data_IF_898105753518
#
_entry.id   IF_898105753518
#
_cell.length_a   1.000
_cell.length_b   1.000
_cell.length_c   1.000
_cell.angle_alpha   90.00
_cell.angle_beta   90.00
_cell.angle_gamma   90.00
#
_symmetry.space_group_name_H-M   'P 1'
#
loop_
_entity.id
_entity.type
_entity.pdbx_description
1 polymer ?
#
# COMPACT_ATOMS: atom_id res chain seq x y z
N UNK A 1 -12.72 34.34 20.20
CA UNK A 1 -12.29 33.45 20.62
C UNK A 1 -13.12 32.55 21.58
N UNK A 2 -13.28 31.21 21.46
CA UNK A 2 -14.45 30.56 21.81
C UNK A 2 -14.23 30.25 23.52
N UNK A 3 -14.74 30.40 24.76
CA UNK A 3 -14.36 29.17 25.73
C UNK A 3 -15.23 28.19 25.51
N UNK A 4 -14.80 27.09 25.86
CA UNK A 4 -15.31 26.11 26.49
C UNK A 4 -14.83 25.60 27.61
N UNK A 5 -16.02 24.28 28.25
CA UNK A 5 -15.83 24.01 29.79
C UNK A 5 -15.02 22.47 29.70
N UNK A 6 -14.79 22.69 30.44
CA UNK A 6 -13.05 20.82 30.57
C UNK A 6 -14.16 20.17 31.56
N UNK A 7 -14.92 19.09 30.43
CA UNK A 7 -15.69 17.90 30.86
C UNK A 7 -15.16 17.28 31.88
N UNK A 8 -14.33 17.24 32.38
CA UNK A 8 -13.65 17.03 34.10
C UNK A 8 -13.81 17.71 35.10
N UNK A 9 -13.37 19.24 35.16
CA UNK A 9 -13.42 19.84 36.34
C UNK A 9 -13.95 21.25 36.00
N UNK A 10 -15.12 20.83 34.69
CA UNK A 10 -15.82 22.11 34.80
C UNK A 10 -15.35 23.64 34.80
N UNK A 11 -13.93 23.79 34.58
CA UNK A 11 -13.06 24.63 34.48
C UNK A 11 -13.60 25.40 33.16
N UNK A 12 -13.41 26.27 33.06
CA UNK A 12 -13.35 27.57 31.76
C UNK A 12 -11.84 27.43 31.15
N UNK A 13 -11.88 27.25 29.80
CA UNK A 13 -10.61 26.53 29.27
C UNK A 13 -10.30 27.36 27.81
N UNK A 14 -9.22 28.04 27.62
CA UNK A 14 -9.68 28.25 25.99
C UNK A 14 -9.81 26.86 24.78
N UNK A 15 -10.46 26.70 23.82
CA UNK A 15 -10.51 26.39 22.79
C UNK A 15 -8.98 25.82 21.68
N UNK A 16 -8.35 27.05 22.48
CA UNK A 16 -7.09 26.24 21.86
C UNK A 16 -6.13 25.76 22.99
N UNK A 17 -6.25 25.38 24.16
CA UNK A 17 -5.89 24.87 25.55
C UNK A 17 -5.51 22.98 24.72
N UNK A 18 -4.33 22.80 24.87
CA UNK A 18 -3.70 21.45 24.34
C UNK A 18 -4.33 20.05 25.76
N UNK A 19 -4.46 20.91 26.48
CA UNK A 19 -4.54 20.10 28.09
C UNK A 19 -5.54 21.12 28.93
N UNK A 20 -6.22 20.44 30.01
CA UNK A 20 -7.48 21.78 31.28
C UNK A 20 -5.95 22.03 32.34
N UNK A 21 -5.08 23.29 32.28
CA UNK A 21 -4.93 23.72 32.91
C UNK A 21 -4.95 23.26 34.47
N UNK A 22 -5.90 23.66 34.99
CA UNK A 22 -6.45 22.91 36.69
C UNK A 22 -6.52 21.58 36.72
N UNK A 23 -6.77 20.38 35.67
CA UNK A 23 -6.82 19.04 36.20
C UNK A 23 -5.85 18.13 35.34
N UNK A 24 -5.01 18.52 34.41
CA UNK A 24 -3.89 18.62 33.68
C UNK A 24 -4.59 17.37 32.65
N UNK A 25 -5.91 17.52 32.31
CA UNK A 25 -6.79 16.52 31.45
C UNK A 25 -6.63 16.84 29.86
N UNK A 26 -5.84 15.89 29.23
CA UNK A 26 -5.92 16.20 27.88
C UNK A 26 -6.71 16.77 26.89
N UNK A 27 -7.19 17.70 26.65
CA UNK A 27 -8.43 17.69 25.87
C UNK A 27 -8.83 17.41 24.06
N UNK A 28 -7.51 17.41 23.84
CA UNK A 28 -7.22 16.52 22.00
C UNK A 28 -6.96 15.52 22.15
N UNK A 29 -7.94 14.85 23.03
CA UNK A 29 -8.11 13.32 22.67
C UNK A 29 -9.15 13.26 21.43
N UNK A 30 -8.85 14.00 20.23
CA UNK A 30 -9.86 13.51 19.00
C UNK A 30 -9.15 12.21 18.60
N UNK A 31 -9.86 11.02 19.19
CA UNK A 31 -9.79 10.15 18.20
C UNK A 31 -9.91 10.10 17.00
N UNK A 32 -8.51 10.31 16.83
CA UNK A 32 -8.04 10.43 14.95
C UNK A 32 -8.54 9.43 13.97
N UNK A 33 -10.06 9.23 14.06
CA UNK A 33 -10.30 8.23 12.90
C UNK A 33 -9.26 8.64 11.91
N UNK A 34 -8.27 7.35 11.79
CA UNK A 34 -7.85 7.28 10.48
C UNK A 34 -8.47 6.86 9.59
N UNK A 35 -9.05 7.54 8.59
CA UNK A 35 -9.34 7.47 7.43
C UNK A 35 -8.85 6.47 6.75
N UNK A 36 -9.20 5.68 5.99
CA UNK A 36 -8.38 4.58 4.89
C UNK A 36 -7.56 5.37 4.13
N UNK A 37 -8.28 6.70 3.61
CA UNK A 37 -7.82 8.04 2.91
C UNK A 37 -6.56 8.61 3.15
N UNK A 38 -6.28 8.71 4.60
CA UNK A 38 -5.04 9.03 5.20
C UNK A 38 -4.09 8.20 5.26
N UNK A 39 -4.36 6.64 5.72
CA UNK A 39 -3.50 5.97 5.46
C UNK A 39 -2.47 6.30 3.72
N UNK A 40 -3.17 6.47 3.03
CA UNK A 40 -3.38 6.52 1.31
C UNK A 40 -2.85 7.34 1.13
N UNK A 41 -2.73 8.67 1.51
CA UNK A 41 -2.26 9.90 1.63
C UNK A 41 -0.96 10.23 1.94
N UNK A 42 -0.60 9.33 2.79
CA UNK A 42 0.56 9.03 3.53
C UNK A 42 1.55 8.07 2.89
N UNK A 43 0.93 7.43 2.26
CA UNK A 43 2.15 6.92 1.31
C UNK A 43 2.64 7.64 0.54
N UNK A 44 3.69 8.10 0.59
CA UNK A 44 4.54 9.08 -0.23
C UNK A 44 5.09 8.62 -1.55
N UNK A 45 5.00 6.88 -1.49
CA UNK A 45 5.62 6.44 -2.69
C UNK A 45 4.88 5.92 -3.56
N UNK A 46 5.08 4.77 -4.54
CA UNK A 46 4.12 4.28 -5.66
C UNK A 46 3.88 2.86 -5.06
N UNK A 47 4.97 2.42 -4.65
CA UNK A 47 5.66 1.33 -3.69
C UNK A 47 4.77 0.91 -2.08
N UNK A 48 4.38 1.91 -1.79
CA UNK A 48 3.64 1.88 -0.71
C UNK A 48 2.01 1.93 -0.85
N UNK A 49 1.88 2.42 -1.94
CA UNK A 49 -0.15 2.90 -2.26
C UNK A 49 -0.15 0.86 -3.37
N UNK A 50 0.73 0.65 -3.93
CA UNK A 50 0.73 -0.80 -4.62
C UNK A 50 0.77 -1.77 -3.45
N UNK A 51 1.81 -1.96 -2.44
CA UNK A 51 1.85 -2.38 -1.23
C UNK A 51 -0.05 -2.68 -0.75
N UNK A 52 -0.88 -1.59 -0.13
CA UNK A 52 -1.70 -1.77 0.30
C UNK A 52 -2.79 -2.19 -0.23
N UNK A 53 -3.05 -1.59 -1.76
CA UNK A 53 -3.57 -2.51 -2.63
C UNK A 53 -3.94 -4.13 -2.71
N UNK A 54 -2.07 -4.07 -3.01
CA UNK A 54 -2.31 -5.54 -2.90
C UNK A 54 -2.63 -6.66 -1.62
N UNK A 55 -2.14 -5.94 -0.35
CA UNK A 55 -2.83 -6.31 0.96
C UNK A 55 -4.71 -6.57 0.85
N UNK A 56 -5.11 -5.37 0.58
CA UNK A 56 -6.77 -5.08 0.02
C UNK A 56 -6.94 -6.64 -0.63
N UNK A 57 -6.20 -6.65 -1.95
CA UNK A 57 -6.75 -7.65 -2.80
C UNK A 57 -6.47 -9.29 -2.36
N UNK A 58 -5.42 -9.33 -1.70
CA UNK A 58 -4.95 -10.76 -1.04
C UNK A 58 -6.10 -10.78 0.12
N UNK A 59 -6.56 -9.86 1.23
CA UNK A 59 -7.63 -10.21 2.01
C UNK A 59 -9.20 -10.51 1.30
N UNK A 60 -9.18 -9.79 0.49
CA UNK A 60 -10.70 -10.28 -0.46
C UNK A 60 -10.23 -11.42 -1.02
N UNK A 61 -9.45 -11.86 -1.48
CA UNK A 61 -9.11 -13.40 -2.32
C UNK A 61 -9.48 -14.57 -0.85
N UNK A 62 -8.37 -14.43 -0.34
CA UNK A 62 -8.53 -15.12 0.79
C UNK A 62 -9.88 -15.07 1.56
N UNK A 63 -10.72 -14.49 1.94
CA UNK A 63 -12.57 -14.17 2.27
C UNK A 63 -12.70 -14.93 0.93
N UNK A 64 -12.66 -15.03 -0.03
CA UNK A 64 -13.24 -15.65 -1.20
C UNK A 64 -13.27 -16.94 -1.25
N UNK A 65 -11.71 -17.34 -1.19
CA UNK A 65 -11.64 -18.69 -1.26
C UNK A 65 -12.01 -19.94 -0.19
N UNK A 66 -12.82 -19.13 0.73
CA UNK A 66 -13.89 -20.08 1.65
C UNK A 66 -15.73 -19.98 0.81
N UNK A 67 -15.90 -19.34 -0.01
CA UNK A 67 -17.54 -19.26 -0.43
C UNK A 67 -17.10 -20.14 -1.67
N UNK A 68 -16.30 -20.74 -2.33
CA UNK A 68 -16.32 -21.61 -3.75
C UNK A 68 -16.73 -23.06 -3.68
N UNK A 69 -17.80 -23.25 -3.88
CA UNK A 69 -18.56 -24.47 -3.86
C UNK A 69 -18.88 -24.88 -5.24
N UNK A 70 -19.13 -24.30 -6.30
CA UNK A 70 -18.67 -24.65 -7.49
C UNK A 70 -17.83 -24.89 -8.73
N UNK A 71 -17.93 -25.74 -9.67
CA UNK A 71 -16.68 -25.93 -10.84
C UNK A 71 -16.70 -24.75 -11.28
N UNK A 72 -17.87 -23.87 -11.24
CA UNK A 72 -17.97 -22.63 -12.22
C UNK A 72 -17.12 -21.42 -11.51
N UNK A 73 -16.95 -21.36 -9.98
CA UNK A 73 -16.66 -20.52 -9.26
C UNK A 73 -15.48 -20.61 -9.41
N UNK A 74 -14.88 -21.48 -9.23
CA UNK A 74 -13.56 -22.33 -9.19
C UNK A 74 -12.45 -22.19 -10.16
N UNK A 75 -13.63 -22.04 -11.05
CA UNK A 75 -12.82 -21.95 -12.67
C UNK A 75 -12.49 -20.17 -12.65
N UNK A 76 -13.36 -19.21 -12.64
CA UNK A 76 -13.33 -17.96 -12.30
C UNK A 76 -12.55 -17.38 -10.76
N UNK A 77 -12.33 -17.95 -9.75
CA UNK A 77 -11.64 -17.75 -8.83
C UNK A 77 -10.38 -18.29 -9.60
N UNK A 78 -9.69 -19.48 -9.70
CA UNK A 78 -8.32 -19.85 -10.28
C UNK A 78 -7.76 -18.45 -11.70
N UNK A 79 -8.56 -18.33 -12.19
CA UNK A 79 -8.61 -16.95 -13.16
C UNK A 79 -7.96 -15.88 -12.52
N UNK A 80 -9.08 -15.16 -11.62
CA UNK A 80 -8.59 -13.99 -10.83
C UNK A 80 -7.64 -14.66 -9.79
N UNK A 81 -7.13 -15.30 -9.53
CA UNK A 81 -6.01 -15.60 -8.66
C UNK A 81 -4.24 -15.55 -9.71
N UNK A 82 -4.72 -15.83 -11.17
CA UNK A 82 -3.62 -15.94 -11.56
C UNK A 82 -3.23 -14.34 -12.29
N UNK A 83 -4.76 -13.59 -12.49
CA UNK A 83 -4.15 -12.40 -12.96
C UNK A 83 -3.96 -11.80 -11.89
N UNK A 84 -4.08 -11.88 -9.99
CA UNK A 84 -3.47 -11.20 -9.39
C UNK A 84 -1.79 -11.76 -8.90
N UNK A 85 -1.29 -13.19 -9.31
CA UNK A 85 -0.30 -13.58 -9.34
C UNK A 85 0.84 -12.35 -11.04
N UNK A 86 0.33 -12.05 -11.75
CA UNK A 86 0.89 -11.94 -13.18
C UNK A 86 0.80 -10.08 -12.83
N UNK A 87 -0.28 -9.24 -12.08
CA UNK A 87 0.43 -8.31 -11.59
C UNK A 87 1.39 -7.95 -10.59
N UNK A 88 0.97 -8.83 -9.75
CA UNK A 88 2.52 -8.78 -8.12
C UNK A 88 3.98 -8.74 -9.29
N UNK A 89 3.74 -10.22 -10.01
CA UNK A 89 5.02 -10.52 -10.60
C UNK A 89 5.37 -9.06 -11.94
N UNK A 90 4.60 -8.63 -12.15
CA UNK A 90 5.03 -8.13 -13.25
C UNK A 90 5.47 -6.24 -12.53
N UNK A 91 4.89 -6.08 -11.55
CA UNK A 91 4.91 -4.66 -10.74
C UNK A 91 6.64 -5.16 -9.69
N UNK A 92 6.85 -6.65 -9.36
CA UNK A 92 8.19 -6.79 -9.13
C UNK A 92 9.33 -7.18 -9.14
N UNK A 93 9.18 -7.03 -11.00
CA UNK A 93 9.80 -7.05 -11.99
C UNK A 93 10.70 -5.59 -12.15
N UNK A 94 9.39 -4.59 -12.06
CA UNK A 94 9.66 -3.22 -12.40
C UNK A 94 9.87 -2.60 -11.20
N UNK A 95 10.05 -2.96 -10.06
CA UNK A 95 10.87 -2.78 -8.81
C UNK A 95 12.43 -2.98 -9.06
N UNK A 96 12.81 -3.96 -9.52
CA UNK A 96 14.04 -5.01 -9.91
C UNK A 96 14.82 -4.06 -11.17
N UNK A 97 14.08 -3.34 -12.09
CA UNK A 97 14.68 -3.51 -12.75
C UNK A 97 14.19 -1.25 -13.34
N UNK A 98 13.50 -1.07 -12.34
CA UNK A 98 12.95 0.26 -12.72
C UNK A 98 13.39 1.29 -11.27
N UNK A 99 14.29 0.98 -10.11
CA UNK A 99 14.23 1.11 -9.19
C UNK A 99 14.59 2.94 -8.66
N UNK A 100 15.40 3.35 -9.57
CA UNK A 100 15.20 4.74 -9.27
C UNK A 100 13.96 5.86 -9.65
N UNK A 101 13.23 5.27 -10.90
CA UNK A 101 12.01 5.79 -11.20
C UNK A 101 10.54 4.77 -10.43
N UNK A 102 10.53 4.04 -9.76
CA UNK A 102 10.08 3.53 -8.36
C UNK A 102 10.06 4.14 -7.07
N UNK A 103 11.30 4.05 -6.52
CA UNK A 103 11.60 4.90 -4.82
C UNK A 103 11.07 6.52 -4.96
N UNK A 104 10.80 7.32 -3.63
CA UNK A 104 10.65 8.12 -3.90
C UNK A 104 11.90 9.06 -3.83
N UNK A 105 12.25 10.14 -4.21
CA UNK A 105 13.72 10.91 -4.53
C UNK A 105 14.39 11.08 -2.51
N UNK A 106 13.50 11.46 -1.89
CA UNK A 106 14.05 11.67 -0.75
C UNK A 106 14.59 10.20 0.28
N UNK A 107 13.80 8.75 -0.40
CA UNK A 107 14.13 8.20 0.60
C UNK A 107 15.38 7.52 -0.59
N UNK A 108 15.98 7.64 -1.66
CA UNK A 108 16.95 7.27 -2.14
C UNK A 108 18.26 8.35 -1.62
N UNK A 109 17.85 9.80 -1.28
CA UNK A 109 18.67 10.70 -0.47
C UNK A 109 18.93 9.94 0.88
N UNK A 110 18.06 9.32 1.43
CA UNK A 110 18.59 8.92 3.10
C UNK A 110 19.43 7.72 2.44
N UNK A 111 18.81 6.46 1.84
CA UNK A 111 19.84 5.56 1.18
C UNK A 111 21.43 6.09 0.95
N UNK A 112 21.43 6.98 0.23
CA UNK A 112 22.67 7.56 0.23
C UNK A 112 23.52 8.08 0.84
N UNK A 113 22.88 8.58 1.88
CA UNK A 113 23.43 9.09 3.39
C UNK A 113 23.83 8.02 4.20
N UNK A 114 23.23 6.92 4.08
CA UNK A 114 23.59 5.45 4.97
C UNK A 114 24.73 4.72 4.18
N UNK A 115 25.39 5.42 2.79
CA UNK A 115 26.95 4.85 2.29
C UNK A 115 26.05 3.61 1.06
N UNK A 116 24.90 3.46 0.93
CA UNK A 116 24.27 2.96 -0.48
C UNK A 116 24.56 4.00 -1.80
N UNK A 117 25.75 3.97 -2.18
CA UNK A 117 26.47 5.03 -3.29
C UNK A 117 26.22 4.64 -4.30
N UNK A 118 25.53 3.32 -4.60
CA UNK A 118 25.35 2.93 -5.68
C UNK A 118 23.94 1.51 -6.12
N UNK A 119 22.89 2.33 -6.42
CA UNK A 119 21.54 1.57 -6.51
C UNK A 119 21.88 0.46 -8.38
N UNK A 120 22.96 0.78 -8.85
CA UNK A 120 23.20 0.17 -10.18
C UNK A 120 22.36 1.37 -11.32
N UNK A 121 22.65 1.08 -12.67
CA UNK A 121 21.60 1.36 -13.96
C UNK A 121 20.37 0.65 -14.05
N UNK A 122 19.21 1.42 -13.99
CA UNK A 122 18.32 1.41 -14.29
C UNK A 122 17.92 0.25 -15.77
N UNK A 123 17.22 -0.67 -16.22
CA UNK A 123 17.31 -1.43 -16.76
C UNK A 123 16.23 -1.84 -17.89
N UNK A 124 15.19 -0.76 -17.70
CA UNK A 124 13.94 -1.04 -18.14
C UNK A 124 13.53 -1.51 -19.40
N UNK A 125 14.08 -1.62 -20.15
CA UNK A 125 14.32 -2.58 -21.68
C UNK A 125 14.08 -4.32 -21.36
N UNK A 126 15.34 -4.33 -19.83
CA UNK A 126 15.41 -6.09 -19.44
C UNK A 126 14.09 -6.21 -18.91
N UNK A 127 13.35 -5.26 -18.17
CA UNK A 127 12.27 -5.43 -17.62
C UNK A 127 11.20 -5.71 -18.19
N UNK A 128 11.00 -5.01 -19.50
CA UNK A 128 9.94 -4.79 -20.55
C UNK A 128 10.17 -6.75 -21.45
N UNK A 129 11.29 -6.81 -21.76
CA UNK A 129 11.39 -7.91 -22.41
C UNK A 129 10.94 -9.38 -21.01
N UNK A 130 11.64 -9.24 -19.93
CA UNK A 130 11.45 -10.39 -18.68
C UNK A 130 9.61 -10.32 -18.82
N UNK A 131 8.90 -8.94 -19.00
CA UNK A 131 7.60 -9.20 -18.33
C UNK A 131 6.75 -9.91 -19.93
N UNK A 132 7.06 -9.75 -20.89
CA UNK A 132 6.80 -9.62 -22.62
C UNK A 132 6.77 -11.33 -22.28
N UNK A 133 8.06 -11.97 -21.80
CA UNK A 133 8.35 -13.54 -21.67
C UNK A 133 7.66 -14.11 -21.07
N UNK A 134 7.41 -13.90 -19.77
CA UNK A 134 6.13 -13.58 -18.69
C UNK A 134 4.93 -14.10 -19.24
N UNK A 135 4.28 -13.23 -19.83
CA UNK A 135 3.07 -13.01 -20.57
C UNK A 135 3.02 -14.22 -21.61
N UNK A 136 4.23 -14.08 -22.74
CA UNK A 136 4.32 -15.39 -23.22
C UNK A 136 4.34 -16.50 -22.82
N UNK A 137 4.97 -16.80 -21.64
CA UNK A 137 4.74 -18.33 -21.26
C UNK A 137 3.44 -18.49 -20.56
N UNK A 138 2.80 -17.66 -20.08
CA UNK A 138 1.52 -17.98 -19.37
C UNK A 138 0.13 -17.80 -20.61
N UNK A 139 0.62 -17.29 -21.93
CA UNK A 139 -0.38 -17.22 -22.79
C UNK A 139 -0.25 -18.66 -23.43
N UNK A 140 0.83 -19.15 -23.85
CA UNK A 140 1.28 -20.40 -24.31
C UNK A 140 0.99 -21.48 -23.26
N UNK A 141 1.43 -21.50 -22.02
CA UNK A 141 0.63 -22.59 -20.93
C UNK A 141 -0.44 -22.31 -20.98
N UNK A 142 -1.76 -21.53 -20.92
CA UNK A 142 -2.97 -21.01 -20.96
C UNK A 142 -3.43 -22.07 -22.26
N UNK A 143 -2.94 -21.47 -23.65
CA UNK A 143 -3.19 -21.93 -24.95
C UNK A 143 -3.23 -23.81 -25.31
N UNK A 144 -2.44 -24.38 -24.67
CA UNK A 144 -2.02 -25.63 -24.55
C UNK A 144 -2.32 -26.58 -23.59
N UNK A 145 -2.61 -26.12 -22.27
CA UNK A 145 -2.96 -27.09 -20.83
C UNK A 145 -4.19 -26.82 -20.35
N UNK A 146 -4.87 -25.55 -20.81
CA UNK A 146 -6.40 -25.50 -20.00
C UNK A 146 -7.43 -25.50 -21.54
#
# INVERSE_FOLDING_TARGET
MAMTNCENCTHEISDLSVACINCGHPLNTRHKHSNAWEVVSRAKTPINIFAVAMMTCAAILGMSATQVNTPESLKAFTYTLHIFLAVTGMFFVTILFCRKGVYHPDDLAKAKREGLDDLGEDKPEIAAIAIGLMLLAYGLYQAFFV
#
